data_IF_859783761784
#
_entry.id   IF_859783761784
#
_cell.length_a   1.000
_cell.length_b   1.000
_cell.length_c   1.000
_cell.angle_alpha   90.00
_cell.angle_beta   90.00
_cell.angle_gamma   90.00
#
_symmetry.space_group_name_H-M   'P 1'
#
loop_
_entity.id
_entity.type
_entity.pdbx_description
1 polymer ?
#
# COMPACT_ATOMS: atom_id res chain seq x y z
N UNK A 1 -26.69 4.61 -59.94
CA UNK A 1 -27.37 5.21 -58.92
C UNK A 1 -26.71 4.39 -57.48
N UNK A 2 -25.91 5.00 -56.99
CA UNK A 2 -25.81 4.02 -56.14
C UNK A 2 -24.66 4.94 -55.02
N UNK A 3 -25.57 5.38 -54.29
CA UNK A 3 -25.13 6.82 -53.42
C UNK A 3 -23.67 5.81 -52.46
N UNK A 4 -22.88 6.56 -52.69
CA UNK A 4 -21.68 5.77 -51.15
C UNK A 4 -22.01 6.76 -50.13
N UNK A 5 -22.48 5.95 -48.53
CA UNK A 5 -22.38 6.90 -47.42
C UNK A 5 -21.30 6.93 -47.29
N UNK A 6 -20.71 8.14 -47.31
CA UNK A 6 -19.42 8.54 -46.44
C UNK A 6 -19.68 8.65 -44.63
N UNK A 7 -18.91 7.45 -44.36
CA UNK A 7 -18.82 7.45 -42.92
C UNK A 7 -18.17 8.89 -42.55
N UNK A 8 -18.53 9.64 -41.83
CA UNK A 8 -18.00 10.84 -40.87
C UNK A 8 -17.23 10.07 -39.98
N UNK A 9 -15.69 10.12 -40.71
CA UNK A 9 -14.65 10.07 -39.69
C UNK A 9 -14.63 11.44 -38.44
N UNK A 10 -14.82 11.64 -37.37
CA UNK A 10 -14.86 12.51 -36.41
C UNK A 10 -13.22 13.24 -36.89
N UNK A 11 -13.35 14.21 -36.46
CA UNK A 11 -12.14 15.34 -36.28
C UNK A 11 -11.29 14.69 -35.54
N UNK A 12 -10.16 14.52 -34.92
CA UNK A 12 -9.59 14.63 -33.74
C UNK A 12 -8.97 16.18 -33.48
N UNK A 13 -9.91 16.42 -32.52
CA UNK A 13 -9.38 17.84 -31.66
C UNK A 13 -7.87 17.67 -31.16
N UNK A 14 -7.16 18.43 -32.05
CA UNK A 14 -5.80 18.55 -31.18
C UNK A 14 -6.17 19.58 -30.60
N UNK A 15 -5.88 19.83 -29.24
CA UNK A 15 -6.70 20.41 -28.34
C UNK A 15 -6.90 20.08 -26.68
N UNK A 16 -6.95 20.84 -25.58
CA UNK A 16 -6.57 19.90 -24.53
C UNK A 16 -8.18 20.36 -24.33
N UNK A 17 -8.48 18.97 -23.63
CA UNK A 17 -9.91 18.14 -22.96
C UNK A 17 -10.81 19.74 -22.79
N UNK A 18 -12.24 19.43 -23.40
CA UNK A 18 -12.58 20.14 -22.67
C UNK A 18 -13.16 20.58 -20.86
N UNK A 19 -13.18 19.13 -19.99
CA UNK A 19 -13.58 19.13 -18.83
C UNK A 19 -12.21 18.57 -18.47
N UNK A 20 -11.94 18.78 -17.39
CA UNK A 20 -10.73 18.42 -16.18
C UNK A 20 -11.55 18.32 -14.89
N UNK A 21 -11.34 16.42 -14.81
CA UNK A 21 -11.98 16.26 -13.21
C UNK A 21 -10.51 16.12 -12.18
N UNK A 22 -10.95 16.68 -11.17
CA UNK A 22 -9.83 16.26 -10.18
C UNK A 22 -10.92 15.83 -8.88
N UNK A 23 -10.56 14.30 -9.02
CA UNK A 23 -10.99 13.52 -7.89
C UNK A 23 -9.80 13.87 -6.97
N UNK A 24 -10.20 13.95 -5.64
CA UNK A 24 -9.60 14.78 -4.61
C UNK A 24 -9.83 14.12 -3.39
N UNK A 25 -10.58 12.82 -3.56
CA UNK A 25 -10.05 11.67 -2.22
C UNK A 25 -11.75 11.92 -1.72
N UNK A 26 -12.15 11.72 -0.53
CA UNK A 26 -11.49 11.99 0.75
C UNK A 26 -9.86 10.78 0.85
N UNK A 27 -9.06 10.37 2.11
CA UNK A 27 -8.61 9.19 2.28
C UNK A 27 -9.22 8.48 2.91
N UNK A 28 -9.33 7.56 2.68
CA UNK A 28 -10.02 6.42 2.98
C UNK A 28 -11.59 5.93 2.54
N UNK A 29 -11.96 6.85 1.22
CA UNK A 29 -13.02 6.83 0.91
C UNK A 29 -13.08 5.97 -0.57
N UNK A 30 -12.52 5.05 -0.61
CA UNK A 30 -12.32 3.97 -1.79
C UNK A 30 -11.81 4.48 -2.79
N UNK A 31 -10.46 5.55 -2.83
CA UNK A 31 -9.75 5.94 -3.93
C UNK A 31 -9.01 5.01 -4.61
N UNK A 32 -8.14 4.14 -3.83
CA UNK A 32 -7.69 2.96 -3.81
C UNK A 32 -8.33 2.02 -5.15
N UNK A 33 -9.60 1.83 -4.64
CA UNK A 33 -10.26 0.58 -5.98
C UNK A 33 -10.55 1.50 -6.91
N UNK A 34 -11.25 2.79 -6.86
CA UNK A 34 -11.56 3.29 -8.15
C UNK A 34 -10.37 3.73 -8.97
N UNK A 35 -8.97 4.33 -8.17
CA UNK A 35 -7.99 4.44 -9.00
C UNK A 35 -7.25 2.91 -10.15
N UNK A 36 -7.44 1.98 -8.81
CA UNK A 36 -6.79 0.49 -9.10
C UNK A 36 -7.32 0.32 -10.67
N UNK A 37 -9.37 0.16 -11.21
CA UNK A 37 -10.16 -0.17 -11.71
C UNK A 37 -9.91 0.71 -13.17
N UNK A 38 -9.46 2.08 -12.54
CA UNK A 38 -9.02 3.18 -14.06
C UNK A 38 -8.14 2.84 -14.38
N UNK A 39 -6.90 2.48 -13.46
CA UNK A 39 -5.71 2.11 -13.84
C UNK A 39 -5.44 1.15 -15.05
N UNK A 40 -6.29 -0.30 -14.50
CA UNK A 40 -6.01 -1.79 -14.89
C UNK A 40 -7.41 -1.07 -16.52
N UNK A 41 -8.07 -0.22 -16.42
CA UNK A 41 -9.00 -0.45 -17.62
C UNK A 41 -8.41 0.80 -18.67
N UNK A 42 -7.75 1.66 -18.53
CA UNK A 42 -7.02 2.82 -18.97
C UNK A 42 -7.12 2.95 -20.64
N UNK A 43 -7.36 2.04 -21.21
CA UNK A 43 -7.57 1.82 -22.79
C UNK A 43 -9.06 1.57 -23.05
N UNK A 44 -10.26 1.05 -22.33
CA UNK A 44 -11.15 1.11 -22.27
C UNK A 44 -12.14 2.69 -21.51
N UNK A 45 -11.16 3.30 -20.70
CA UNK A 45 -11.89 4.75 -20.28
C UNK A 45 -11.26 5.33 -21.66
N UNK A 46 -10.21 5.81 -22.50
CA UNK A 46 -9.83 5.94 -23.42
C UNK A 46 -9.94 6.08 -24.59
N UNK A 47 -10.87 5.04 -25.18
CA UNK A 47 -11.88 4.49 -25.94
C UNK A 47 -13.22 5.36 -25.35
N UNK A 48 -13.71 5.97 -24.92
CA UNK A 48 -14.49 6.41 -24.45
C UNK A 48 -14.20 8.12 -24.00
N UNK A 49 -13.15 8.21 -24.62
CA UNK A 49 -12.70 9.97 -24.93
C UNK A 49 -12.09 10.61 -23.65
N UNK A 50 -11.81 9.82 -22.22
CA UNK A 50 -11.55 10.33 -20.85
C UNK A 50 -9.47 10.08 -21.14
N UNK A 51 -9.00 10.77 -20.96
CA UNK A 51 -7.82 10.79 -20.95
C UNK A 51 -7.40 10.52 -18.80
N UNK A 52 -7.36 8.54 -18.65
CA UNK A 52 -6.79 9.16 -17.35
C UNK A 52 -5.09 8.65 -17.10
N UNK A 53 -3.94 10.13 -17.01
CA UNK A 53 -2.98 10.04 -17.54
C UNK A 53 -1.86 9.31 -16.65
N UNK A 54 -0.98 9.10 -16.84
CA UNK A 54 -0.04 7.61 -16.81
C UNK A 54 -0.30 6.39 -17.28
N UNK A 55 1.00 5.43 -16.52
CA UNK A 55 1.09 4.14 -17.88
C UNK A 55 1.30 3.23 -17.03
N UNK A 56 1.52 1.60 -17.08
CA UNK A 56 2.03 1.09 -16.35
C UNK A 56 3.08 1.49 -15.56
N UNK A 57 3.65 1.34 -14.54
CA UNK A 57 4.66 1.45 -13.53
C UNK A 57 4.93 2.61 -12.53
N UNK A 58 5.33 3.78 -12.98
CA UNK A 58 4.96 4.63 -12.02
C UNK A 58 4.38 5.58 -11.53
N UNK A 59 3.73 6.11 -10.39
CA UNK A 59 2.74 6.74 -10.05
C UNK A 59 2.58 8.38 -10.13
N UNK A 60 2.43 8.29 -11.35
CA UNK A 60 2.65 9.12 -12.18
C UNK A 60 1.78 10.64 -11.65
N UNK A 61 0.79 10.44 -11.25
CA UNK A 61 -0.53 11.62 -10.62
C UNK A 61 -0.44 11.68 -9.25
N UNK A 62 0.47 10.61 -8.51
CA UNK A 62 1.06 11.36 -7.66
C UNK A 62 2.46 11.71 -7.01
N UNK A 63 3.45 11.60 -7.80
CA UNK A 63 4.82 12.06 -8.05
C UNK A 63 4.11 13.81 -8.46
N UNK A 64 3.35 13.96 -9.44
CA UNK A 64 2.45 14.92 -9.61
C UNK A 64 2.03 15.91 -8.75
N UNK A 65 1.60 15.38 -7.79
CA UNK A 65 0.37 15.87 -6.52
C UNK A 65 1.60 16.39 -5.56
N UNK A 66 2.37 15.26 -5.53
CA UNK A 66 3.40 15.71 -4.52
C UNK A 66 4.20 17.08 -4.93
N UNK A 67 4.51 17.29 -6.32
CA UNK A 67 5.45 18.34 -6.89
C UNK A 67 4.32 19.28 -6.93
N UNK A 68 3.11 19.33 -6.74
CA UNK A 68 2.34 20.64 -6.72
C UNK A 68 2.36 21.31 -5.12
N UNK A 69 2.82 20.39 -4.30
CA UNK A 69 2.24 20.39 -2.67
C UNK A 69 3.75 21.02 -2.36
N UNK A 70 5.15 20.97 -2.75
CA UNK A 70 6.26 20.97 -3.15
C UNK A 70 7.02 19.88 -1.87
N UNK A 71 5.86 18.66 -1.74
CA UNK A 71 6.62 17.56 -0.71
C UNK A 71 7.55 17.03 -1.47
N UNK A 72 8.87 16.74 -0.73
CA UNK A 72 9.48 15.65 -1.16
C UNK A 72 9.74 14.25 -0.19
N UNK A 73 8.55 13.36 0.08
CA UNK A 73 8.90 12.14 0.79
C UNK A 73 10.72 11.39 0.99
N UNK A 74 10.60 11.66 2.35
CA UNK A 74 11.58 11.37 2.90
C UNK A 74 12.47 10.13 2.00
N UNK A 75 13.19 9.94 1.17
CA UNK A 75 12.95 8.56 0.14
C UNK A 75 14.45 8.85 -0.77
N UNK A 76 14.43 10.21 -1.75
CA UNK A 76 13.52 11.13 -2.60
C UNK A 76 13.96 12.09 -2.14
N UNK A 77 15.35 12.37 -2.46
CA UNK A 77 15.85 13.40 -3.33
C UNK A 77 15.53 12.81 -4.70
N UNK A 78 14.24 12.75 -5.17
CA UNK A 78 13.65 11.58 -6.31
C UNK A 78 13.72 12.69 -7.24
N UNK A 79 14.39 13.04 -8.07
CA UNK A 79 14.50 14.13 -9.09
C UNK A 79 13.47 13.47 -10.41
N UNK A 80 12.35 12.94 -9.96
CA UNK A 80 11.43 12.31 -10.25
C UNK A 80 10.09 13.16 -10.26
N UNK A 81 9.63 13.71 -9.05
CA UNK A 81 8.94 14.39 -8.40
C UNK A 81 9.10 16.24 -9.19
N UNK A 82 10.68 16.54 -9.07
CA UNK A 82 10.44 17.58 -9.66
C UNK A 82 10.15 18.18 -10.94
N UNK A 83 8.99 19.20 -11.17
CA UNK A 83 8.65 19.71 -12.22
C UNK A 83 7.27 18.33 -13.05
N UNK A 84 7.19 17.21 -11.84
CA UNK A 84 6.14 16.05 -12.44
C UNK A 84 5.00 16.89 -12.82
N UNK A 85 4.58 17.81 -11.86
CA UNK A 85 3.19 18.03 -11.71
C UNK A 85 3.11 19.02 -13.14
N UNK A 86 4.30 19.91 -13.38
CA UNK A 86 3.90 20.52 -14.89
C UNK A 86 3.93 19.59 -16.07
N UNK A 87 4.51 18.45 -16.07
CA UNK A 87 4.34 17.11 -17.41
C UNK A 87 3.17 16.55 -17.32
N UNK A 88 2.35 16.26 -15.96
CA UNK A 88 1.24 15.66 -16.39
C UNK A 88 0.40 16.62 -16.71
N UNK A 89 0.51 18.37 -16.29
CA UNK A 89 -0.53 19.19 -17.15
C UNK A 89 -0.52 19.54 -18.85
N UNK A 90 0.99 19.00 -19.26
CA UNK A 90 1.14 19.38 -20.53
C UNK A 90 0.68 18.14 -21.00
N UNK A 91 0.85 16.38 -20.67
CA UNK A 91 0.54 15.69 -21.09
C UNK A 91 -1.45 15.70 -21.52
N UNK A 92 -1.64 16.04 -20.27
CA UNK A 92 -3.24 16.28 -20.35
C UNK A 92 -4.22 17.85 -21.51
N UNK A 93 -3.37 18.48 -21.30
CA UNK A 93 -3.56 19.57 -22.34
C UNK A 93 -2.57 19.39 -23.63
N UNK A 94 -2.56 18.24 -23.64
CA UNK A 94 -1.93 17.82 -25.55
C UNK A 94 -2.92 16.16 -25.74
N UNK A 95 -3.48 15.93 -25.19
CA UNK A 95 -4.25 14.74 -24.97
C UNK A 95 -4.81 14.52 -26.07
N UNK A 96 -5.49 15.23 -26.71
CA UNK A 96 -6.48 15.21 -27.79
C UNK A 96 -7.80 14.58 -27.56
N UNK A 97 -8.25 14.14 -26.26
CA UNK A 97 -9.49 13.48 -25.58
C UNK A 97 -9.98 14.89 -25.34
N UNK A 98 -11.24 14.22 -25.19
CA UNK A 98 -12.44 15.28 -24.73
C UNK A 98 -12.78 15.12 -23.41
N UNK A 99 -12.15 14.93 -22.26
CA UNK A 99 -12.37 14.78 -20.94
C UNK A 99 -10.73 14.37 -20.75
N UNK A 100 -10.35 14.79 -19.38
CA UNK A 100 -9.18 14.39 -18.54
C UNK A 100 -9.40 13.94 -16.93
N UNK A 101 -9.29 13.13 -16.45
CA UNK A 101 -9.27 12.47 -14.93
C UNK A 101 -7.95 12.23 -14.31
N UNK A 102 -7.93 13.92 -13.23
CA UNK A 102 -6.30 13.05 -12.08
C UNK A 102 -7.21 12.77 -11.43
N UNK A 103 -7.12 11.40 -10.63
CA UNK A 103 -7.55 10.54 -9.69
C UNK A 103 -6.57 10.64 -8.48
N UNK A 104 -6.04 11.78 -7.49
CA UNK A 104 -5.43 11.94 -6.33
C UNK A 104 -5.83 12.27 -4.94
N UNK A 105 -6.01 11.54 -3.89
CA UNK A 105 -6.62 12.11 -2.54
C UNK A 105 -5.87 13.31 -2.16
N UNK A 106 -4.43 13.09 -2.58
CA UNK A 106 -3.46 14.15 -1.42
C UNK A 106 -4.35 15.34 -2.20
N UNK A 107 -4.76 15.62 -3.73
CA UNK A 107 -4.96 16.63 -3.54
C UNK A 107 -6.35 17.46 -2.71
N UNK A 108 -6.77 16.16 -1.89
CA UNK A 108 -7.75 17.19 -0.71
C UNK A 108 -6.83 18.01 0.50
N UNK A 109 -5.17 18.00 0.31
CA UNK A 109 -4.73 18.20 1.30
C UNK A 109 -4.14 19.53 0.93
N UNK A 110 -4.84 20.02 -0.49
CA UNK A 110 -3.88 21.45 -0.94
C UNK A 110 -4.28 22.45 -0.34
N UNK A 111 -3.69 23.36 0.03
CA UNK A 111 -3.49 25.01 0.66
C UNK A 111 -4.33 25.70 -0.75
N UNK A 112 -5.16 26.82 -0.29
CA UNK A 112 -5.83 27.40 -1.27
C UNK A 112 -4.72 27.58 -2.49
N UNK A 113 -3.45 28.26 -2.43
CA UNK A 113 -2.62 28.96 -3.33
C UNK A 113 -2.11 27.27 -4.49
N UNK A 114 -2.37 26.14 -4.05
CA UNK A 114 -2.03 24.84 -4.56
C UNK A 114 -3.40 24.73 -5.23
N UNK A 115 -4.31 24.60 -4.78
CA UNK A 115 -5.78 24.59 -5.53
C UNK A 115 -5.79 25.45 -6.30
N UNK A 116 -5.68 26.81 -6.31
CA UNK A 116 -5.61 27.51 -7.68
C UNK A 116 -4.31 27.47 -8.39
N UNK A 117 -3.03 26.73 -8.32
CA UNK A 117 -2.33 26.89 -9.30
C UNK A 117 -3.07 24.84 -9.86
N UNK A 118 -3.53 24.16 -9.40
CA UNK A 118 -4.23 22.75 -10.52
C UNK A 118 -5.26 23.65 -11.16
N UNK A 119 -6.42 24.68 -10.56
CA UNK A 119 -7.40 24.62 -11.09
C UNK A 119 -6.90 25.55 -12.72
N UNK A 120 -5.89 26.70 -12.47
CA UNK A 120 -4.78 27.69 -13.55
C UNK A 120 -4.58 26.91 -14.80
N UNK A 121 -3.90 25.75 -14.20
CA UNK A 121 -2.63 24.71 -14.98
C UNK A 121 -3.92 24.28 -16.32
N UNK A 122 -5.22 24.41 -16.20
CA UNK A 122 -5.82 24.42 -17.22
C UNK A 122 -6.94 25.58 -17.76
N UNK A 123 -6.42 26.38 -18.31
CA UNK A 123 -7.11 27.45 -18.28
C UNK A 123 -8.69 27.32 -20.07
N UNK A 124 -8.31 26.73 -20.73
CA UNK A 124 -9.23 26.36 -21.66
C UNK A 124 -9.87 25.02 -21.67
N UNK A 125 -9.95 24.15 -19.98
CA UNK A 125 -10.77 23.33 -19.37
C UNK A 125 -11.88 23.95 -18.81
N UNK A 126 -12.76 23.32 -18.70
CA UNK A 126 -14.13 22.93 -17.19
C UNK A 126 -13.56 22.08 -16.44
N UNK A 127 -12.92 22.89 -15.43
CA UNK A 127 -12.59 22.09 -14.09
C UNK A 127 -14.10 21.64 -13.04
N UNK A 128 -13.79 20.25 -13.10
CA UNK A 128 -14.90 20.24 -12.20
C UNK A 128 -13.84 18.96 -10.85
N UNK A 129 -14.31 19.45 -9.70
CA UNK A 129 -13.62 18.56 -8.34
C UNK A 129 -14.75 17.34 -7.84
N UNK A 130 -14.04 16.60 -7.94
CA UNK A 130 -15.05 15.29 -7.13
C UNK A 130 -14.25 14.83 -6.08
N UNK A 131 -15.24 14.61 -4.56
CA UNK A 131 -15.22 14.31 -3.50
C UNK A 131 -15.89 13.60 -3.14
N UNK A 132 -15.13 12.30 -2.98
CA UNK A 132 -15.97 11.22 -2.18
C UNK A 132 -15.53 11.30 -0.96
N UNK A 133 -17.28 10.90 -0.32
CA UNK A 133 -17.45 11.25 1.31
C UNK A 133 -17.62 9.79 1.79
N UNK A 134 -17.49 9.29 3.38
CA UNK A 134 -17.68 7.83 4.08
C UNK A 134 -17.83 8.34 5.38
N UNK A 135 -19.14 7.38 5.54
CA UNK A 135 -19.15 7.60 7.09
C UNK A 135 -17.92 7.69 8.42
N UNK A 136 -17.98 8.99 8.82
CA UNK A 136 -16.92 8.86 9.56
C UNK A 136 -16.63 7.66 10.91
N UNK A 137 -17.25 6.68 10.93
CA UNK A 137 -17.36 5.10 12.05
C UNK A 137 -16.16 4.44 11.09
N UNK A 138 -16.09 3.88 9.99
CA UNK A 138 -15.12 3.12 8.84
C UNK A 138 -13.97 4.23 8.55
N UNK A 139 -14.07 5.08 8.82
CA UNK A 139 -12.96 6.13 8.56
C UNK A 139 -12.12 6.41 9.58
N UNK A 140 -12.32 6.25 10.77
CA UNK A 140 -11.72 6.47 12.44
C UNK A 140 -11.22 5.28 12.13
N UNK A 141 -11.96 4.37 12.29
CA UNK A 141 -11.14 2.78 12.19
C UNK A 141 -10.19 2.57 11.03
N UNK A 142 -10.06 2.61 10.21
CA UNK A 142 -9.61 2.59 9.06
C UNK A 142 -8.25 3.77 8.85
N UNK A 143 -8.13 4.76 9.38
CA UNK A 143 -7.40 5.99 9.90
C UNK A 143 -6.15 5.28 10.88
N UNK A 144 -7.23 5.08 12.38
CA UNK A 144 -5.75 4.76 13.25
C UNK A 144 -5.36 3.43 12.83
N UNK A 145 -5.92 2.44 11.98
CA UNK A 145 -5.16 1.47 11.58
C UNK A 145 -4.36 2.06 10.29
N UNK A 146 -4.41 2.40 10.12
CA UNK A 146 -3.48 3.35 8.53
C UNK A 146 -2.22 3.80 9.74
N UNK A 147 -2.56 4.29 10.07
CA UNK A 147 -1.45 5.08 11.74
C UNK A 147 -0.13 4.30 12.39
N UNK A 148 -0.65 2.94 12.71
CA UNK A 148 -0.33 2.01 13.34
C UNK A 148 0.56 1.13 12.47
N UNK A 149 0.18 1.42 10.99
CA UNK A 149 1.08 0.67 9.89
C UNK A 149 2.02 1.79 9.61
N UNK A 150 2.17 2.99 9.81
CA UNK A 150 2.75 4.14 9.36
C UNK A 150 3.68 4.74 11.00
N UNK A 151 4.17 3.17 11.87
CA UNK A 151 4.99 3.46 12.82
C UNK A 151 4.58 3.88 13.82
N UNK A 152 3.22 4.45 13.94
CA UNK A 152 2.28 4.86 15.01
C UNK A 152 2.35 3.82 16.03
N UNK A 153 2.17 4.20 17.65
CA UNK A 153 1.55 3.15 18.64
C UNK A 153 0.52 3.70 19.65
N UNK A 154 -0.45 4.44 18.86
CA UNK A 154 -1.76 5.01 19.80
C UNK A 154 -2.58 3.88 19.85
N UNK A 155 -2.67 3.84 21.04
CA UNK A 155 -4.00 2.27 21.06
C UNK A 155 -5.30 2.86 20.45
N UNK A 156 -6.24 2.44 20.57
CA UNK A 156 -7.55 2.86 19.72
C UNK A 156 -8.05 3.79 20.43
N UNK A 157 -8.39 3.44 21.83
CA UNK A 157 -8.91 4.84 22.97
C UNK A 157 -8.03 6.27 23.45
N UNK A 158 -6.86 6.03 22.85
CA UNK A 158 -5.59 7.20 22.99
C UNK A 158 -5.87 8.14 21.68
N UNK A 159 -6.75 7.22 20.89
CA UNK A 159 -6.47 7.98 18.97
C UNK A 159 -7.70 8.36 19.18
N UNK A 160 -9.30 7.74 19.55
CA UNK A 160 -10.63 8.27 19.53
C UNK A 160 -10.51 9.48 20.75
N UNK A 161 -10.37 9.07 21.57
CA UNK A 161 -10.11 10.44 22.80
C UNK A 161 -9.28 11.73 22.35
N UNK A 162 -8.34 11.63 21.13
CA UNK A 162 -7.51 12.82 21.01
C UNK A 162 -8.59 13.15 19.41
N UNK A 163 -9.11 12.46 18.82
CA UNK A 163 -10.16 12.94 17.64
C UNK A 163 -11.27 13.19 18.08
N UNK A 164 -12.05 12.92 19.08
CA UNK A 164 -13.42 13.82 19.83
C UNK A 164 -12.80 14.88 20.74
N UNK A 165 -12.16 15.09 20.92
CA UNK A 165 -11.89 16.37 22.00
C UNK A 165 -11.29 17.47 21.13
N UNK A 166 -12.46 18.52 20.77
CA UNK A 166 -12.09 19.93 19.87
C UNK A 166 -11.22 20.45 20.46
N UNK A 167 -10.33 20.53 21.68
CA UNK A 167 -9.10 21.29 21.95
C UNK A 167 -8.17 20.53 21.62
N UNK A 168 -7.90 19.13 20.93
CA UNK A 168 -6.76 18.57 20.77
C UNK A 168 -6.98 18.64 19.20
N UNK A 169 -7.57 19.16 18.44
CA UNK A 169 -7.65 19.53 16.67
C UNK A 169 -6.23 20.29 15.93
N UNK A 170 -5.61 20.62 16.91
CA UNK A 170 -4.03 20.94 16.51
C UNK A 170 -2.78 20.25 16.74
N UNK A 171 -2.93 19.00 17.75
CA UNK A 171 -2.23 18.27 18.10
C UNK A 171 -2.07 16.75 17.60
N UNK A 172 -1.32 15.94 17.39
CA UNK A 172 -0.85 14.74 16.72
C UNK A 172 -1.60 13.83 18.08
N UNK A 173 -2.83 12.81 17.41
CA UNK A 173 -3.30 12.08 16.29
C UNK A 173 -4.26 13.07 15.75
N UNK A 174 -5.28 14.10 16.30
CA UNK A 174 -6.36 14.54 16.05
C UNK A 174 -5.86 15.43 14.61
N UNK A 175 -5.06 16.15 14.95
CA UNK A 175 -4.37 17.15 13.73
C UNK A 175 -4.51 16.52 12.38
N UNK A 176 -3.86 15.35 12.13
CA UNK A 176 -3.61 14.30 11.12
C UNK A 176 -4.84 14.04 10.76
N UNK A 177 -5.95 13.63 11.60
CA UNK A 177 -6.97 12.68 10.90
C UNK A 177 -7.91 13.89 10.56
N UNK A 178 -8.37 14.77 11.37
CA UNK A 178 -8.77 16.26 10.84
C UNK A 178 -8.52 17.08 9.66
N UNK A 179 -6.91 16.99 9.25
CA UNK A 179 -6.51 17.90 8.27
C UNK A 179 -6.82 16.45 6.97
N UNK A 180 -7.30 15.24 7.02
CA UNK A 180 -7.48 14.31 6.26
C UNK A 180 -9.04 14.32 5.82
N UNK A 181 -10.16 14.43 6.94
CA UNK A 181 -11.42 14.17 6.83
C UNK A 181 -12.21 15.43 6.92
N UNK A 182 -12.16 16.23 7.70
CA UNK A 182 -12.68 17.68 7.70
C UNK A 182 -13.40 18.00 6.27
N UNK A 183 -14.32 17.25 5.52
CA UNK A 183 -14.83 17.23 4.18
C UNK A 183 -15.21 18.96 3.94
N UNK A 184 -15.77 19.71 4.86
CA UNK A 184 -16.33 20.76 5.22
C UNK A 184 -15.28 21.80 4.77
N UNK A 185 -13.91 21.96 5.28
CA UNK A 185 -13.02 22.78 5.12
C UNK A 185 -12.16 22.33 3.68
N UNK A 186 -12.54 21.37 3.64
CA UNK A 186 -11.78 20.98 2.42
C UNK A 186 -12.61 21.47 1.25
N UNK A 187 -13.96 20.83 1.06
CA UNK A 187 -15.00 21.90 0.28
C UNK A 187 -14.56 23.33 0.29
N UNK A 188 -14.73 23.79 1.47
CA UNK A 188 -14.44 25.48 1.64
C UNK A 188 -13.12 26.21 0.88
N UNK A 189 -12.14 25.06 0.92
CA UNK A 189 -10.72 25.28 0.15
C UNK A 189 -10.86 25.37 -1.59
N UNK A 190 -11.85 24.34 -1.86
CA UNK A 190 -11.87 24.23 -3.45
C UNK A 190 -12.88 24.93 -3.78
N UNK A 191 -14.16 25.62 -3.21
CA UNK A 191 -14.92 26.45 -3.50
C UNK A 191 -14.61 27.83 -4.04
N UNK A 192 -13.96 28.07 -3.35
CA UNK A 192 -12.74 29.18 -3.20
C UNK A 192 -11.92 29.35 -4.36
N UNK A 193 -11.78 28.47 -5.62
CA UNK A 193 -11.14 28.60 -6.77
C UNK A 193 -11.98 27.60 -7.97
N UNK A 194 -13.25 26.83 -7.65
CA UNK A 194 -14.50 26.59 -8.69
C UNK A 194 -15.52 27.02 -7.91
N UNK A 195 -16.79 27.56 -9.30
CA UNK A 195 -17.92 27.28 -8.48
C UNK A 195 -18.65 26.14 -7.22
N UNK A 196 -19.52 26.02 -6.61
CA UNK A 196 -20.27 24.89 -5.82
C UNK A 196 -20.64 24.00 -7.04
N UNK A 197 -21.07 24.63 -7.66
CA UNK A 197 -21.89 23.66 -9.30
C UNK A 197 -21.29 22.71 -9.52
N UNK A 198 -19.68 22.94 -9.90
CA UNK A 198 -18.55 21.73 -9.67
C UNK A 198 -17.79 21.22 -9.21
N UNK A 199 -18.09 21.33 -7.95
CA UNK A 199 -18.31 20.27 -6.63
C UNK A 199 -18.73 19.24 -6.48
N UNK A 200 -18.59 17.91 -6.76
CA UNK A 200 -19.68 17.06 -6.88
C UNK A 200 -19.12 16.25 -5.76
N UNK A 201 -19.68 15.89 -5.08
CA UNK A 201 -19.97 15.06 -3.76
C UNK A 201 -20.39 13.46 -3.92
N UNK A 202 -19.32 12.56 -3.99
CA UNK A 202 -20.07 11.43 -4.06
C UNK A 202 -19.77 10.05 -2.57
N UNK A 203 -20.97 10.13 -2.48
CA UNK A 203 -21.55 8.95 -1.10
C UNK A 203 -20.59 7.71 -1.36
N UNK A 204 -20.08 7.28 -0.36
CA UNK A 204 -19.74 5.63 -0.25
C UNK A 204 -20.80 5.14 0.41
N UNK A 205 -21.08 3.96 -0.41
CA UNK A 205 -22.29 3.00 -0.14
C UNK A 205 -22.07 2.35 1.74
N UNK A 206 -22.99 2.28 2.23
CA UNK A 206 -22.94 1.51 3.45
C UNK A 206 -22.28 0.55 3.13
N UNK A 207 -22.34 -0.22 4.54
CA UNK A 207 -21.03 -1.46 4.25
C UNK A 207 -21.95 -2.74 3.99
N UNK A 208 -21.43 -3.47 3.03
CA UNK A 208 -22.10 -4.90 2.54
C UNK A 208 -22.39 -4.54 1.21
N UNK A 209 -22.66 -3.66 0.87
CA UNK A 209 -22.97 -2.78 -0.54
C UNK A 209 -22.06 -2.95 -1.57
N UNK A 210 -22.49 -3.35 -2.99
CA UNK A 210 -21.02 -4.43 -3.72
C UNK A 210 -20.14 -2.83 -4.24
N UNK A 211 -18.81 -3.38 -4.44
CA UNK A 211 -18.36 -2.12 -4.93
C UNK A 211 -18.70 -1.28 -5.89
N UNK A 212 -19.41 -2.41 -6.88
CA UNK A 212 -19.88 -1.35 -8.13
C UNK A 212 -20.59 -0.11 -8.26
N UNK A 213 -21.47 -0.20 -6.90
CA UNK A 213 -22.40 0.90 -6.70
C UNK A 213 -21.26 2.51 -6.71
N UNK A 214 -20.28 2.20 -5.71
CA UNK A 214 -19.19 3.27 -5.54
C UNK A 214 -19.02 3.93 -7.07
N UNK A 215 -18.17 2.15 -8.29
CA UNK A 215 -17.80 2.95 -9.23
C UNK A 215 -18.95 3.35 -10.69
N UNK A 216 -20.29 3.20 -9.91
CA UNK A 216 -20.99 3.29 -11.12
C UNK A 216 -21.69 4.81 -10.69
N UNK A 217 -21.57 5.28 -9.26
CA UNK A 217 -21.72 6.61 -8.75
C UNK A 217 -20.70 7.51 -9.33
N UNK A 218 -19.47 6.71 -9.21
CA UNK A 218 -18.36 8.05 -10.27
C UNK A 218 -18.72 7.97 -11.56
N UNK A 219 -18.64 6.98 -12.40
CA UNK A 219 -18.72 6.53 -13.78
C UNK A 219 -19.83 7.86 -14.05
N UNK A 220 -21.06 7.89 -13.01
CA UNK A 220 -22.10 8.86 -13.63
C UNK A 220 -21.95 10.26 -13.93
N UNK A 221 -20.43 10.89 -12.49
CA UNK A 221 -20.57 12.08 -12.50
C UNK A 221 -19.22 12.17 -13.35
N UNK A 222 -18.40 11.47 -14.19
CA UNK A 222 -17.35 11.54 -14.77
C UNK A 222 -17.63 11.58 -16.44
N UNK A 223 -18.92 10.70 -16.64
CA UNK A 223 -19.60 10.28 -17.72
C UNK A 223 -18.76 8.88 -18.60
N UNK A 224 -18.66 7.88 -18.10
CA UNK A 224 -18.44 7.05 -18.39
C UNK A 224 -19.21 5.62 -18.34
N UNK A 225 -19.15 5.00 -19.11
CA UNK A 225 -20.12 3.37 -19.14
C UNK A 225 -18.93 2.14 -18.35
N UNK A 226 -19.17 2.33 -16.66
CA UNK A 226 -18.58 1.35 -16.41
C UNK A 226 -18.65 -0.12 -16.77
N UNK A 227 -19.95 -0.96 -17.30
CA UNK A 227 -19.82 -2.22 -17.48
C UNK A 227 -18.84 -2.42 -18.77
N UNK A 228 -17.93 -1.79 -19.17
CA UNK A 228 -17.09 -1.83 -20.28
C UNK A 228 -15.82 -2.01 -19.71
N UNK A 229 -15.39 -1.83 -18.21
CA UNK A 229 -14.23 -1.85 -17.98
C UNK A 229 -13.97 -3.56 -17.16
N UNK A 230 -13.61 -4.20 -18.32
CA UNK A 230 -13.47 -5.56 -18.48
C UNK A 230 -12.10 -6.20 -17.86
N UNK A 231 -10.65 -5.24 -17.41
CA UNK A 231 -10.30 -5.42 -17.04
C UNK A 231 -10.03 -6.22 -15.34
N UNK A 232 -9.21 -6.96 -14.72
CA UNK A 232 -9.25 -7.01 -13.26
C UNK A 232 -7.79 -6.12 -13.07
N UNK A 233 -8.18 -5.60 -12.21
CA UNK A 233 -7.57 -4.73 -11.51
C UNK A 233 -6.49 -5.62 -10.69
N UNK A 234 -5.03 -5.61 -10.35
CA UNK A 234 -4.30 -5.51 -9.27
C UNK A 234 -4.69 -5.41 -7.96
N UNK A 235 -5.10 -6.23 -7.14
CA UNK A 235 -5.02 -6.07 -5.97
C UNK A 235 -4.47 -6.08 -4.87
N UNK A 236 -3.81 -5.51 -4.13
CA UNK A 236 -3.07 -5.68 -2.73
C UNK A 236 -3.96 -5.15 -1.87
N UNK A 237 -4.92 -4.67 -1.47
CA UNK A 237 -5.07 -4.25 0.20
C UNK A 237 -6.29 -4.97 0.58
N UNK A 238 -5.14 -6.32 0.96
CA UNK A 238 -5.67 -6.72 2.19
C UNK A 238 -6.03 -6.37 3.65
N UNK A 239 -6.68 -6.13 4.07
CA UNK A 239 -7.42 -5.52 5.36
C UNK A 239 -6.53 -6.76 6.72
N UNK A 240 -5.62 -5.75 7.04
CA UNK A 240 -4.85 -6.63 8.53
C UNK A 240 -5.85 -6.65 9.44
N UNK A 241 -5.94 -7.72 9.93
CA UNK A 241 -7.16 -8.38 11.05
C UNK A 241 -6.97 -7.76 12.55
N UNK A 242 -7.73 -7.72 13.69
CA UNK A 242 -6.65 -7.23 15.03
C UNK A 242 -5.92 -7.43 15.42
N UNK A 243 -5.74 -8.58 15.28
CA UNK A 243 -4.70 -9.54 16.23
C UNK A 243 -3.56 -8.63 15.10
N UNK A 244 -3.18 -9.05 14.03
CA UNK A 244 -2.18 -8.32 13.35
C UNK A 244 -1.70 -7.64 13.78
N UNK A 245 -2.82 -6.25 13.91
CA UNK A 245 -2.79 -4.61 13.72
C UNK A 245 -1.99 -4.14 15.51
N UNK A 246 -2.43 -5.12 16.32
CA UNK A 246 -1.63 -4.76 17.33
C UNK A 246 -0.54 -5.63 17.50
N UNK A 247 -0.41 -6.65 16.91
CA UNK A 247 1.02 -7.52 17.02
C UNK A 247 1.91 -5.99 16.38
N UNK A 248 1.94 -5.47 14.91
CA UNK A 248 2.27 -4.09 14.61
C UNK A 248 2.89 -3.45 15.44
N UNK A 249 1.28 -2.91 16.24
CA UNK A 249 1.69 -2.01 17.54
C UNK A 249 2.39 -2.22 18.04
N UNK A 250 2.47 -3.12 18.97
CA UNK A 250 3.55 -3.66 20.14
C UNK A 250 4.91 -3.76 19.83
N UNK A 251 4.85 -4.14 17.97
CA UNK A 251 6.16 -3.95 17.53
C UNK A 251 6.69 -3.26 17.21
N UNK A 252 6.01 -1.79 16.70
CA UNK A 252 6.66 0.03 16.63
C UNK A 252 6.86 -0.05 18.03
N UNK A 253 6.36 0.14 19.14
CA UNK A 253 7.20 0.33 20.58
C UNK A 253 8.00 -0.51 20.78
N UNK A 254 8.36 -1.71 20.80
CA UNK A 254 9.29 -2.49 20.56
C UNK A 254 10.56 -1.65 19.80
N UNK A 255 10.18 -1.75 18.57
CA UNK A 255 11.64 -0.87 17.42
C UNK A 255 11.68 0.59 18.37
N UNK A 256 10.85 1.51 19.29
CA UNK A 256 11.13 2.66 19.83
C UNK A 256 12.14 3.20 18.37
N UNK A 257 11.97 3.35 17.28
CA UNK A 257 12.43 4.55 16.23
C UNK A 257 13.58 4.04 15.71
N UNK A 258 13.84 2.52 16.42
CA UNK A 258 14.72 2.62 15.76
C UNK A 258 15.30 2.22 14.44
N UNK A 259 14.42 2.23 13.32
CA UNK A 259 14.29 2.05 11.98
C UNK A 259 14.01 3.36 11.35
N UNK A 260 14.64 3.18 10.34
CA UNK A 260 13.93 4.83 9.70
C UNK A 260 13.13 4.87 8.97
N UNK A 261 11.74 5.72 8.48
CA UNK A 261 11.20 5.60 7.39
C UNK A 261 11.37 4.46 6.01
N UNK A 262 12.40 4.40 5.97
CA UNK A 262 12.38 3.62 4.24
C UNK A 262 12.50 2.42 4.79
N UNK A 263 12.89 1.84 6.15
CA UNK A 263 13.40 0.90 6.47
C UNK A 263 11.68 0.13 7.28
N UNK A 264 11.35 0.97 7.68
CA UNK A 264 9.80 0.41 8.70
C UNK A 264 8.91 0.25 7.40
N UNK A 265 9.21 1.19 6.22
CA UNK A 265 7.83 1.23 4.98
C UNK A 265 8.08 -0.14 4.24
N UNK A 266 10.01 -0.25 4.43
CA UNK A 266 9.50 -1.58 3.65
C UNK A 266 9.67 -3.11 4.38
N UNK A 267 10.17 -3.02 5.62
CA UNK A 267 9.97 -4.87 6.21
C UNK A 267 8.87 -4.37 7.23
N UNK A 268 7.92 -3.44 8.05
CA UNK A 268 6.77 -3.51 8.39
C UNK A 268 5.98 -3.37 7.64
N UNK A 269 5.48 -1.90 6.87
CA UNK A 269 4.54 -1.61 5.96
C UNK A 269 4.36 -2.31 4.83
N UNK A 270 5.58 -2.60 3.85
CA UNK A 270 4.73 -3.25 2.53
C UNK A 270 5.50 -4.81 2.71
N UNK A 271 5.94 -5.81 3.39
CA UNK A 271 6.18 -7.26 4.13
C UNK A 271 5.23 -7.52 5.08
N UNK A 272 5.27 -7.04 6.53
CA UNK A 272 5.03 -8.03 7.20
C UNK A 272 3.53 -7.75 7.33
N UNK A 273 2.62 -6.06 7.23
CA UNK A 273 1.42 -5.73 7.26
C UNK A 273 0.48 -7.16 6.04
N UNK A 274 0.98 -7.05 5.11
CA UNK A 274 0.47 -7.84 3.82
C UNK A 274 0.95 -9.32 4.45
N UNK A 275 1.72 -9.65 4.56
CA UNK A 275 2.13 -11.18 5.05
C UNK A 275 0.73 -11.67 6.15
N UNK A 276 0.71 -10.53 7.08
CA UNK A 276 -0.20 -10.73 8.36
C UNK A 276 -1.70 -10.82 7.96
N UNK A 277 -1.85 -10.12 6.52
CA UNK A 277 -3.29 -9.73 6.76
C UNK A 277 -3.85 -11.50 5.42
N UNK A 278 -2.97 -11.72 4.74
CA UNK A 278 -3.14 -12.97 4.04
C UNK A 278 -3.34 -14.18 5.16
N UNK A 279 -3.16 -14.39 6.59
CA UNK A 279 -3.05 -15.11 7.34
C UNK A 279 -3.90 -15.15 8.55
N UNK A 280 -4.11 -14.05 8.93
CA UNK A 280 -5.42 -13.83 10.13
C UNK A 280 -6.51 -13.48 9.45
N UNK A 281 -7.61 -14.11 10.65
CA UNK A 281 -8.85 -13.83 10.19
C UNK A 281 -9.18 -12.91 9.60
N UNK A 282 -10.19 -12.34 8.89
CA UNK A 282 -10.30 -10.92 8.03
C UNK A 282 -11.24 -10.51 9.02
N UNK A 283 -11.81 -10.71 10.11
CA UNK A 283 -12.34 -9.96 11.14
C UNK A 283 -12.74 -8.40 11.10
N UNK A 284 -13.21 -8.22 10.44
CA UNK A 284 -13.73 -6.45 10.29
C UNK A 284 -13.45 -5.52 11.57
N UNK A 285 -12.69 -4.90 11.44
CA UNK A 285 -12.88 -3.70 12.55
C UNK A 285 -14.18 -2.92 12.32
N UNK A 286 -14.82 -3.02 13.68
CA UNK A 286 -16.11 -2.08 13.49
C UNK A 286 -15.47 -1.30 14.70
N UNK A 287 -16.70 0.13 14.44
CA UNK A 287 -16.73 1.01 15.44
C UNK A 287 -17.34 0.59 16.87
N UNK A 288 -16.49 0.97 17.96
CA UNK A 288 -16.77 0.66 18.98
C UNK A 288 -18.47 1.52 19.54
N UNK A 289 -19.83 0.32 20.15
CA UNK A 289 -20.66 1.37 20.13
C UNK A 289 -20.64 2.15 21.60
N UNK A 290 -19.43 1.99 22.32
CA UNK A 290 -19.71 3.30 22.75
C UNK A 290 -19.61 4.67 22.14
N UNK A 291 -18.81 4.69 21.01
CA UNK A 291 -18.33 6.02 20.21
C UNK A 291 -19.27 6.24 18.87
N UNK A 292 -19.78 5.34 19.45
CA UNK A 292 -21.16 5.77 18.20
C UNK A 292 -22.10 7.00 18.70
N UNK A 293 -22.32 7.37 20.00
CA UNK A 293 -22.79 8.92 19.90
C UNK A 293 -22.27 9.45 19.34
N UNK A 294 -21.15 10.21 19.74
CA UNK A 294 -20.33 11.48 19.23
C UNK A 294 -20.15 11.17 18.14
N UNK A 295 -19.36 10.01 17.21
CA UNK A 295 -19.56 10.20 16.07
C UNK A 295 -20.67 10.32 15.33
N UNK A 296 -21.81 9.77 15.18
CA UNK A 296 -23.14 10.27 14.99
C UNK A 296 -23.06 11.60 14.87
N UNK A 297 -23.71 12.35 16.36
CA UNK A 297 -23.26 13.84 16.22
C UNK A 297 -22.67 14.75 15.50
N UNK A 298 -21.28 14.44 14.74
CA UNK A 298 -20.20 14.79 13.88
C UNK A 298 -20.73 14.48 12.77
N UNK A 299 -21.27 13.40 12.40
CA UNK A 299 -21.53 13.07 11.33
C UNK A 299 -23.02 13.80 10.72
N UNK A 300 -24.13 14.15 11.90
CA UNK A 300 -25.09 14.93 11.76
C UNK A 300 -24.40 16.62 10.81
N UNK A 301 -23.47 17.26 11.94
CA UNK A 301 -23.11 18.30 11.63
C UNK A 301 -22.54 18.41 10.16
N UNK A 302 -21.61 17.50 10.14
CA UNK A 302 -21.24 17.28 8.37
C UNK A 302 -22.33 17.10 7.46
N UNK A 303 -23.34 16.36 7.47
CA UNK A 303 -24.01 16.28 6.54
C UNK A 303 -25.16 17.30 6.63
N UNK A 304 -25.65 18.20 7.48
CA UNK A 304 -26.35 19.42 7.66
C UNK A 304 -25.16 20.60 7.12
N UNK A 305 -24.32 20.88 7.10
CA UNK A 305 -23.01 21.77 6.47
C UNK A 305 -23.25 21.37 4.64
N UNK A 306 -23.16 19.87 4.48
CA UNK A 306 -23.00 19.48 3.20
C UNK A 306 -24.46 19.95 2.16
N UNK A 307 -25.63 20.20 3.07
CA UNK A 307 -27.15 20.41 2.79
C UNK A 307 -26.50 21.64 1.99
N UNK A 308 -26.30 22.51 2.76
CA UNK A 308 -26.46 23.67 3.21
C UNK A 308 -25.60 24.29 1.57
N UNK A 309 -24.76 23.35 1.24
CA UNK A 309 -23.45 24.25 0.37
C UNK A 309 -23.88 23.96 -1.01
N UNK A 310 -24.96 23.00 -1.27
CA UNK A 310 -25.66 22.71 -2.53
C UNK A 310 -25.24 22.51 -3.81
N UNK A 311 -23.64 21.49 -3.52
CA UNK A 311 -23.00 20.81 -3.93
C UNK A 311 -23.96 19.55 -4.99
N UNK A 312 -23.43 19.65 -5.92
CA UNK A 312 -24.47 18.40 -6.64
C UNK A 312 -23.95 16.99 -5.95
N UNK A 313 -24.98 16.09 -5.77
CA UNK A 313 -24.72 15.00 -4.55
C UNK A 313 -25.26 14.15 -5.66
N UNK A 314 -24.23 12.43 -5.63
CA UNK A 314 -24.35 11.88 -5.88
C UNK A 314 -24.56 10.49 -4.92
N UNK A 315 -25.71 9.95 -4.58
CA UNK A 315 -26.04 9.30 -3.51
C UNK A 315 -26.74 9.51 -2.70
N UNK A 316 -26.44 9.22 -1.58
CA UNK A 316 -27.48 9.53 -0.53
C UNK A 316 -26.72 9.62 0.96
N UNK A 317 -26.96 10.95 1.31
CA UNK A 317 -25.70 11.81 2.59
C UNK A 317 -26.31 10.93 4.15
N UNK A 318 -27.48 10.43 3.87
CA UNK A 318 -27.75 9.45 4.81
C UNK A 318 -26.95 8.08 5.11
N UNK A 319 -26.42 8.00 4.65
CA UNK A 319 -25.29 6.85 4.43
C UNK A 319 -24.12 7.14 5.29
N UNK A 320 -23.69 8.58 5.38
CA UNK A 320 -22.23 9.06 6.43
C UNK A 320 -22.84 9.08 7.90
N UNK A 321 -24.07 8.88 8.19
CA UNK A 321 -24.45 8.35 9.73
C UNK A 321 -23.96 6.62 9.71
N UNK A 322 -23.12 6.54 10.96
CA UNK A 322 -22.47 5.42 11.63
C UNK A 322 -23.54 4.13 11.33
N UNK A 323 -23.29 3.18 11.16
CA UNK A 323 -24.51 2.23 11.89
C UNK A 323 -23.47 1.19 12.31
N UNK A 324 -24.29 0.10 12.99
CA UNK A 324 -23.70 -0.86 14.33
C UNK A 324 -23.75 -1.78 13.11
N UNK A 325 -21.86 -2.31 13.18
CA UNK A 325 -22.12 -3.55 12.27
C UNK A 325 -22.02 -4.73 13.05
N UNK A 326 -22.81 -5.73 12.81
CA UNK A 326 -23.11 -6.74 13.18
C UNK A 326 -21.96 -7.82 13.01
N UNK A 327 -21.47 -8.85 13.93
CA UNK A 327 -20.07 -10.06 13.24
C UNK A 327 -18.76 -9.66 13.07
N UNK A 328 -18.48 -8.21 13.74
CA UNK A 328 -16.90 -7.01 13.60
C UNK A 328 -16.43 -7.45 14.90
N UNK A 329 -15.06 -7.16 15.44
CA UNK A 329 -14.58 -6.76 16.40
C UNK A 329 -14.39 -5.40 16.62
N UNK A 330 -13.84 -5.14 17.54
CA UNK A 330 -13.35 -4.06 18.38
C UNK A 330 -11.86 -3.69 17.98
N UNK A 331 -11.35 -2.77 17.83
CA UNK A 331 -9.77 -2.03 17.92
C UNK A 331 -8.96 -2.78 18.73
N UNK A 332 -9.77 -2.72 19.72
CA UNK A 332 -8.79 -3.43 21.06
C UNK A 332 -8.97 -4.66 21.68
N UNK A 333 -10.04 -5.45 20.90
CA UNK A 333 -10.33 -7.02 20.93
C UNK A 333 -9.51 -7.94 21.17
N UNK A 334 -7.96 -8.10 20.96
CA UNK A 334 -7.30 -9.09 19.89
C UNK A 334 -7.04 -9.86 21.79
N UNK A 335 -7.32 -11.29 21.62
CA UNK A 335 -6.73 -12.13 23.34
C UNK A 335 -5.60 -12.29 23.03
N UNK A 336 -5.00 -12.81 24.10
CA UNK A 336 -4.06 -13.13 24.37
C UNK A 336 -3.13 -14.32 23.22
N UNK A 337 -3.97 -15.47 22.99
CA UNK A 337 -3.26 -16.59 22.39
C UNK A 337 -3.64 -15.73 20.98
N UNK A 338 -4.22 -15.08 20.19
CA UNK A 338 -4.59 -14.44 19.10
C UNK A 338 -3.12 -13.75 19.08
N UNK A 339 -2.45 -13.22 19.57
CA UNK A 339 -1.49 -12.45 19.92
C UNK A 339 -0.69 -12.92 19.63
N UNK A 340 -0.05 -14.34 20.13
CA UNK A 340 0.57 -15.10 20.12
C UNK A 340 0.80 -15.90 18.94
N UNK A 341 -0.20 -16.46 18.40
CA UNK A 341 -0.15 -16.84 16.86
C UNK A 341 0.41 -16.11 15.79
N UNK A 342 -0.37 -14.69 16.21
CA UNK A 342 -0.12 -13.48 15.05
C UNK A 342 1.23 -13.41 15.25
N UNK A 343 1.96 -13.22 16.31
CA UNK A 343 3.50 -12.62 16.82
C UNK A 343 4.24 -13.90 16.03
N UNK A 344 4.36 -15.61 16.06
CA UNK A 344 4.79 -16.74 15.74
C UNK A 344 4.55 -16.53 14.38
N UNK A 345 3.69 -16.25 13.64
CA UNK A 345 3.37 -15.97 12.26
C UNK A 345 4.72 -14.73 11.85
N UNK A 346 4.48 -13.39 12.35
CA UNK A 346 5.22 -12.71 12.04
C UNK A 346 6.60 -13.26 11.85
N UNK A 347 6.93 -14.13 13.22
CA UNK A 347 8.33 -14.27 13.27
C UNK A 347 8.86 -15.16 12.26
N UNK A 348 8.33 -16.20 11.94
CA UNK A 348 8.66 -17.04 11.13
C UNK A 348 8.52 -16.63 9.48
N UNK A 349 7.50 -15.63 9.14
CA UNK A 349 7.68 -15.29 7.94
C UNK A 349 9.18 -14.38 7.34
N UNK A 350 9.30 -13.50 8.92
CA UNK A 350 10.73 -12.52 8.60
C UNK A 350 11.60 -13.26 8.81
N UNK A 351 11.21 -14.40 9.63
CA UNK A 351 12.65 -15.01 9.39
C UNK A 351 13.24 -16.30 7.81
N UNK A 352 11.92 -16.49 7.22
CA UNK A 352 11.83 -16.79 6.05
C UNK A 352 12.32 -15.73 5.43
N UNK A 353 11.88 -14.59 5.11
CA UNK A 353 12.44 -13.32 4.31
C UNK A 353 13.55 -13.21 4.47
N UNK A 354 14.24 -13.56 5.54
CA UNK A 354 15.86 -12.79 5.86
C UNK A 354 16.56 -13.89 5.66
N UNK A 355 16.08 -15.13 5.60
CA UNK A 355 16.97 -16.47 4.70
C UNK A 355 17.02 -16.10 3.92
N UNK A 356 15.73 -15.88 2.88
CA UNK A 356 16.01 -15.82 1.19
C UNK A 356 17.11 -14.87 1.00
N UNK A 357 16.96 -13.69 1.90
CA UNK A 357 17.34 -12.24 1.60
C UNK A 357 18.67 -12.34 1.64
N UNK A 358 19.56 -13.42 2.50
CA UNK A 358 20.79 -13.93 2.84
C UNK A 358 21.24 -14.61 1.84
N UNK A 359 20.54 -15.87 1.19
CA UNK A 359 21.19 -16.29 0.38
C UNK A 359 21.04 -15.50 -1.10
N UNK A 360 20.19 -14.98 -1.58
CA UNK A 360 20.23 -14.08 -2.55
C UNK A 360 21.89 -12.92 -2.32
N UNK A 361 21.77 -12.73 -1.48
CA UNK A 361 23.20 -11.95 -1.40
C UNK A 361 24.59 -12.71 -1.19
N UNK A 362 24.10 -13.96 -1.06
CA UNK A 362 25.24 -14.65 -1.14
C UNK A 362 25.75 -15.16 -2.34
N UNK A 363 25.17 -15.32 -3.25
CA UNK A 363 24.90 -15.64 -4.51
C UNK A 363 25.74 -15.09 -5.39
N UNK A 364 26.81 -14.29 -5.30
CA UNK A 364 27.64 -13.58 -6.20
C UNK A 364 28.65 -13.95 -5.48
N UNK A 365 28.78 -14.16 -4.00
CA UNK A 365 29.96 -14.38 -3.30
C UNK A 365 30.15 -16.23 -3.78
N UNK A 366 29.06 -17.10 -3.87
CA UNK A 366 29.07 -18.68 -4.53
C UNK A 366 29.62 -18.66 -5.94
N UNK A 367 28.93 -17.82 -6.64
CA UNK A 367 29.57 -17.24 -8.47
C UNK A 367 31.19 -16.86 -8.12
N UNK A 368 31.39 -16.06 -7.51
CA UNK A 368 32.98 -15.55 -7.52
C UNK A 368 33.83 -16.99 -6.59
N UNK A 369 33.03 -17.01 -5.82
CA UNK A 369 34.22 -18.66 -5.26
C UNK A 369 33.83 -20.20 -6.34
N UNK A 370 32.86 -20.33 -7.23
CA UNK A 370 32.66 -20.91 -8.34
C UNK A 370 33.53 -20.64 -9.48
N UNK A 371 33.92 -19.70 -9.84
CA UNK A 371 34.60 -19.30 -11.28
C UNK A 371 36.20 -19.32 -10.29
N UNK A 372 36.54 -19.10 -9.00
CA UNK A 372 37.80 -19.16 -8.55
C UNK A 372 37.87 -20.50 -8.19
N UNK A 373 37.11 -21.92 -7.80
CA UNK A 373 37.54 -23.06 -7.96
C UNK A 373 37.41 -23.99 -9.47
N UNK A 374 36.99 -23.00 -10.29
CA UNK A 374 36.94 -23.68 -11.50
C UNK A 374 38.24 -23.20 -12.48
N UNK A 375 38.81 -21.79 -12.15
CA UNK A 375 40.44 -21.43 -11.94
C UNK A 375 41.51 -22.64 -11.09
N UNK A 376 41.22 -23.35 -10.25
CA UNK A 376 41.95 -23.74 -8.55
C UNK A 376 41.47 -24.89 -8.96
N UNK A 377 40.55 -26.09 -9.64
CA UNK A 377 40.20 -27.14 -9.82
C UNK A 377 41.11 -28.07 -11.31
N UNK A 378 42.29 -28.02 -10.60
CA UNK A 378 43.09 -29.03 -10.85
C UNK A 378 42.82 -30.40 -10.02
N UNK A 379 42.83 -31.58 -10.38
CA UNK A 379 42.22 -32.45 -10.39
C UNK A 379 42.00 -33.61 -8.42
N UNK A 380 42.43 -33.11 -7.81
CA UNK A 380 42.43 -32.92 -6.07
C UNK A 380 41.57 -32.86 -5.49
N UNK A 381 40.45 -31.61 -5.91
CA UNK A 381 39.15 -31.74 -5.49
C UNK A 381 38.41 -32.87 -5.74
N UNK A 382 38.04 -33.67 -7.01
CA UNK A 382 37.17 -34.41 -7.07
C UNK A 382 37.34 -35.52 -6.08
N UNK A 383 38.58 -35.95 -6.10
CA UNK A 383 38.87 -37.16 -5.49
C UNK A 383 39.10 -36.74 -3.72
N UNK A 384 39.06 -35.80 -3.47
CA UNK A 384 38.85 -35.48 -1.94
C UNK A 384 36.82 -35.68 -1.82
N UNK A 385 36.29 -34.32 -2.46
CA UNK A 385 34.67 -34.73 -2.80
C UNK A 385 33.99 -36.32 -2.56
N UNK A 386 35.11 -37.42 -3.46
CA UNK A 386 34.57 -38.70 -3.59
C UNK A 386 34.93 -39.45 -2.10
N UNK A 387 35.69 -39.33 -1.58
CA UNK A 387 35.95 -40.22 -0.22
C UNK A 387 35.48 -39.57 0.98
N UNK A 388 34.31 -38.22 1.09
CA UNK A 388 34.03 -38.06 1.91
C UNK A 388 32.87 -38.20 1.87
N UNK A 389 31.94 -38.55 0.54
CA UNK A 389 30.68 -39.06 0.59
C UNK A 389 30.90 -40.46 0.55
N UNK A 390 31.68 -41.84 0.72
CA UNK A 390 32.27 -42.70 0.70
C UNK A 390 32.31 -42.79 1.93
N UNK A 391 32.88 -41.81 2.77
CA UNK A 391 32.98 -41.90 4.27
C UNK A 391 31.41 -41.79 4.92
N UNK A 392 31.00 -40.96 4.51
CA UNK A 392 29.59 -40.73 4.92
C UNK A 392 28.80 -41.83 5.05
N UNK A 393 28.86 -42.54 3.65
CA UNK A 393 28.00 -43.20 3.00
C UNK A 393 27.98 -45.09 3.86
N UNK A 394 29.43 -44.77 4.44
CA UNK A 394 30.05 -45.63 5.63
C UNK A 394 29.56 -45.87 6.69
N UNK A 395 29.34 -44.23 7.14
CA UNK A 395 28.90 -44.34 8.63
C UNK A 395 28.08 -44.50 8.73
N UNK A 396 26.32 -44.02 7.54
CA UNK A 396 25.35 -43.84 7.77
C UNK A 396 25.21 -45.80 7.75
N UNK A 397 25.92 -46.58 6.76
CA UNK A 397 25.92 -47.91 6.74
C UNK A 397 26.43 -48.81 7.99
N UNK A 398 27.20 -48.03 8.31
CA UNK A 398 27.87 -48.80 10.11
C UNK A 398 26.29 -48.87 11.37
N UNK A 399 25.57 -47.71 11.29
CA UNK A 399 24.21 -48.23 12.28
C UNK A 399 23.56 -49.43 11.61
N UNK A 400 23.80 -50.43 10.70
CA UNK A 400 22.84 -51.06 9.99
C UNK A 400 23.56 -52.33 9.75
N UNK A 401 24.89 -52.19 9.77
CA UNK A 401 25.69 -54.17 9.19
C UNK A 401 27.07 -54.14 9.96
N UNK A 402 26.97 -54.99 10.94
CA UNK A 402 28.47 -55.37 12.09
C UNK A 402 29.90 -55.60 10.90
N UNK A 403 29.81 -55.53 9.82
CA UNK A 403 30.90 -55.64 9.13
C UNK A 403 31.46 -54.49 8.70
N UNK A 404 30.59 -53.14 8.43
CA UNK A 404 30.96 -52.17 8.13
C UNK A 404 31.42 -51.06 9.60
N UNK A 405 30.79 -51.75 10.84
CA UNK A 405 31.38 -51.10 11.54
C UNK A 405 33.22 -51.99 12.25
N UNK A 406 33.23 -52.70 11.34
CA UNK A 406 34.72 -53.02 11.75
C UNK A 406 35.64 -52.12 10.84
N UNK A 407 35.11 -51.76 9.45
CA UNK A 407 35.84 -51.08 9.05
C UNK A 407 35.94 -49.25 9.24
N UNK A 408 34.69 -48.87 9.88
CA UNK A 408 34.86 -47.92 10.67
C UNK A 408 35.60 -47.42 11.52
N UNK A 409 35.85 -48.67 12.32
CA UNK A 409 37.42 -48.93 13.66
C UNK A 409 38.30 -48.84 12.93
N UNK A 410 38.81 -49.22 12.02
CA UNK A 410 40.09 -49.58 11.52
C UNK A 410 40.53 -47.97 10.91
N UNK A 411 39.60 -47.32 10.22
CA UNK A 411 40.00 -45.65 9.77
C UNK A 411 40.03 -44.96 10.90
N UNK A 412 38.87 -45.38 11.89
CA UNK A 412 39.28 -44.59 13.29
C UNK A 412 40.70 -44.61 13.69
N UNK A 413 40.93 -45.65 14.29
CA UNK A 413 42.43 -46.22 14.46
C UNK A 413 43.86 -46.03 14.20
N UNK A 414 43.50 -46.14 12.78
CA UNK A 414 44.22 -45.50 11.58
C UNK A 414 44.73 -43.88 11.99
N UNK A 415 43.56 -42.74 12.14
CA UNK A 415 43.56 -41.51 12.77
C UNK A 415 44.23 -41.01 13.82
N UNK A 416 43.75 -41.93 14.97
CA UNK A 416 44.64 -41.80 16.22
C UNK A 416 46.04 -42.19 15.94
N UNK A 417 46.41 -43.30 15.46
CA UNK A 417 47.58 -43.51 14.98
C UNK A 417 48.61 -42.61 14.46
N UNK A 418 47.85 -41.92 13.37
CA UNK A 418 48.43 -40.60 12.89
C UNK A 418 48.55 -39.68 13.60
N UNK A 419 47.64 -38.89 14.46
CA UNK A 419 47.82 -38.30 15.98
C UNK A 419 48.69 -38.82 16.68
N UNK A 420 49.02 -39.25 17.11
CA UNK A 420 49.99 -40.04 18.53
C UNK A 420 51.11 -40.11 17.60
N UNK A 421 51.59 -40.30 16.05
CA UNK A 421 52.82 -40.17 15.43
C UNK A 421 53.26 -38.68 14.85
N UNK A 422 51.91 -37.97 15.01
CA UNK A 422 52.23 -36.20 14.77
C UNK A 422 52.46 -35.94 16.16
N UNK A 423 52.24 -36.26 17.76
CA UNK A 423 52.35 -35.52 18.78
C UNK A 423 53.92 -36.22 19.73
N UNK A 424 54.09 -37.24 18.97
CA UNK A 424 55.42 -38.14 18.81
C UNK A 424 56.70 -37.22 18.53
N UNK A 425 56.41 -36.94 16.87
CA UNK A 425 57.40 -35.87 16.47
C UNK A 425 57.47 -34.70 17.00
N UNK A 426 56.60 -33.76 17.29
CA UNK A 426 56.42 -32.20 18.29
C UNK A 426 57.25 -32.60 19.65
N UNK A 427 57.72 -33.71 19.79
CA UNK A 427 58.36 -33.89 21.28
C UNK A 427 59.83 -34.40 21.12
N UNK A 428 59.91 -34.41 19.76
CA UNK A 428 61.40 -34.76 19.79
C UNK A 428 62.34 -33.92 18.83
N UNK A 429 62.03 -32.52 19.19
CA UNK A 429 62.85 -31.29 19.06
C UNK A 429 63.69 -30.82 19.90
N UNK A 430 63.91 -31.10 20.49
CA UNK A 430 65.40 -30.05 21.13
C UNK A 430 65.97 -28.93 20.71
N UNK A 431 65.89 -27.69 21.35
CA UNK A 431 66.04 -26.64 20.79
C UNK A 431 67.83 -26.23 20.39
#
# INVERSE_FOLDING_TARGET
MTESSKAATGRAVSGAPETVYLHIGLHKTGTTYLQNVLRANRDHVRAQQIDFPGGPGEPVQAFAVWDLQGRRPRGAGDERIAGSWDVLVDAVNTSGLRSALISEERLSLCTLRQAQRAVSSFPDSQVQVIVTVRDLGRVAVSAWQEEVKNDQTYTWQAFVDSIKDPSRVAVKPARGFWFRQDVVKICETWESVVPASRLHVITVPRSGASADVLLGRFASVVGFEPDSLTEEPAWNNETVGVAATEVIRRVNERLGGRLNQRQHDKVIKLTLAPMLAQRTEAARFSLPPEEMGWITERADQMIEALQQRGYPLTGDLSELRPEPTMGTRRPDDATEPELLEASLDALAMLAERHATSWWIRKQPDLAAVAARAAQSADLASKTRGLVFRGQRRAAELADKFPVAAKAMSAVLSRRDRARTKAAARSRSEPK
#
